data_IF_354793621466
#
_entry.id   IF_354793621466
#
_cell.length_a   1.000
_cell.length_b   1.000
_cell.length_c   1.000
_cell.angle_alpha   90.00
_cell.angle_beta   90.00
_cell.angle_gamma   90.00
#
_symmetry.space_group_name_H-M   'P 1'
#
loop_
_entity.id
_entity.type
_entity.pdbx_description
1 polymer ?
#
# COMPACT_ATOMS: atom_id res chain seq x y z
N UNK A 1 -38.06 11.02 15.94
CA UNK A 1 -37.56 9.89 15.55
C UNK A 1 -35.58 11.23 15.13
N UNK A 2 -34.67 11.03 15.96
CA UNK A 2 -33.59 11.22 15.62
C UNK A 2 -32.83 10.67 14.87
N UNK A 3 -32.96 11.25 14.24
CA UNK A 3 -31.70 11.28 12.81
C UNK A 3 -30.46 10.25 12.73
N UNK A 4 -30.30 9.23 12.04
CA UNK A 4 -28.87 8.39 12.44
C UNK A 4 -27.67 9.43 11.20
N UNK A 5 -26.76 9.89 12.09
CA UNK A 5 -25.90 10.43 11.69
C UNK A 5 -24.63 9.48 11.24
N UNK A 6 -24.19 10.15 9.79
CA UNK A 6 -23.31 9.06 9.44
C UNK A 6 -22.12 9.41 9.50
N UNK A 7 -21.09 8.02 9.94
CA UNK A 7 -19.12 8.29 9.96
C UNK A 7 -18.53 7.57 8.80
N UNK A 8 -18.45 8.81 7.40
CA UNK A 8 -18.27 7.95 5.94
C UNK A 8 -16.75 7.78 6.13
N UNK A 9 -15.95 6.72 5.19
CA UNK A 9 -15.12 6.56 5.19
C UNK A 9 -14.68 6.07 3.89
N UNK A 10 -13.72 6.55 3.00
CA UNK A 10 -13.47 6.99 1.89
C UNK A 10 -11.81 5.57 1.58
N UNK A 11 -12.32 4.37 1.12
CA UNK A 11 -11.33 3.79 1.00
C UNK A 11 -10.96 2.60 2.13
N UNK A 12 -10.90 1.37 1.93
CA UNK A 12 -10.72 0.02 3.01
C UNK A 12 -9.43 -0.67 2.40
N UNK A 13 -8.17 0.45 2.26
CA UNK A 13 -7.30 -0.39 1.83
C UNK A 13 -6.35 -0.25 3.51
N UNK A 14 -5.18 -0.56 3.81
CA UNK A 14 -4.18 -0.55 5.19
C UNK A 14 -4.64 0.37 6.50
N UNK A 15 -5.39 1.12 5.91
CA UNK A 15 -5.70 2.29 7.21
C UNK A 15 -7.03 2.00 7.43
N UNK A 16 -7.94 2.18 6.11
CA UNK A 16 -9.37 1.95 6.17
C UNK A 16 -10.19 1.18 7.17
N UNK A 17 -10.02 -0.24 6.39
CA UNK A 17 -10.45 -1.64 6.84
C UNK A 17 -10.10 -1.90 7.89
N UNK A 18 -9.22 -1.76 9.34
CA UNK A 18 -8.61 -1.51 10.46
C UNK A 18 -9.66 -0.66 11.37
N UNK A 19 -9.60 0.15 10.45
CA UNK A 19 -10.58 1.99 11.10
C UNK A 19 -11.88 1.16 11.20
N UNK A 20 -12.46 0.84 10.25
CA UNK A 20 -14.16 0.43 10.58
C UNK A 20 -13.78 -0.31 11.16
N UNK A 21 -13.94 -1.94 11.20
CA UNK A 21 -13.31 -3.00 12.04
C UNK A 21 -13.64 -2.84 13.43
N UNK A 22 -12.32 -1.23 14.23
CA UNK A 22 -12.36 -0.99 15.06
C UNK A 22 -13.80 -0.05 15.67
N UNK A 23 -14.18 1.13 15.07
CA UNK A 23 -15.57 1.66 15.30
C UNK A 23 -16.61 0.61 14.73
N UNK A 24 -17.26 -0.24 14.05
CA UNK A 24 -18.17 -1.26 14.56
C UNK A 24 -18.25 -1.71 15.40
N UNK A 25 -16.97 -1.84 16.43
CA UNK A 25 -17.58 -2.69 17.38
C UNK A 25 -17.98 -1.77 18.67
N UNK A 26 -17.86 -0.55 18.37
CA UNK A 26 -17.63 0.76 19.39
C UNK A 26 -18.98 1.65 19.27
N UNK A 27 -19.34 2.14 18.12
CA UNK A 27 -20.32 2.60 17.69
C UNK A 27 -21.67 2.23 18.15
N UNK A 28 -22.45 3.35 18.65
CA UNK A 28 -24.17 2.84 19.03
C UNK A 28 -24.76 2.90 17.76
N UNK A 29 -25.78 1.79 17.38
CA UNK A 29 -26.11 1.72 15.51
C UNK A 29 -27.46 2.45 15.29
N UNK A 30 -28.07 3.03 17.05
CA UNK A 30 -29.10 3.15 17.32
C UNK A 30 -28.98 5.21 16.79
N UNK A 31 -27.70 5.45 16.81
CA UNK A 31 -26.93 6.76 16.36
C UNK A 31 -26.56 7.48 15.87
N UNK A 32 -25.45 6.36 15.60
CA UNK A 32 -24.41 6.19 14.32
C UNK A 32 -24.80 5.31 13.41
N UNK A 33 -24.08 5.42 12.19
CA UNK A 33 -23.78 4.24 11.10
C UNK A 33 -22.66 4.96 10.20
N UNK A 34 -21.68 3.73 10.14
CA UNK A 34 -20.82 3.51 9.39
C UNK A 34 -20.84 3.49 7.96
N UNK A 35 -20.65 4.23 6.92
CA UNK A 35 -21.02 4.48 5.70
C UNK A 35 -19.48 4.36 4.97
N UNK A 36 -19.23 3.05 4.27
CA UNK A 36 -18.02 2.83 3.32
C UNK A 36 -18.04 3.44 1.98
N UNK A 37 -17.13 3.98 1.52
CA UNK A 37 -17.10 4.16 -0.04
C UNK A 37 -15.86 3.46 -0.42
N UNK A 38 -16.32 2.23 -1.35
CA UNK A 38 -14.87 1.37 -1.75
C UNK A 38 -15.29 1.25 -3.25
N UNK A 39 -14.03 1.22 -4.22
CA UNK A 39 -14.47 1.06 -5.73
C UNK A 39 -14.32 -0.63 -5.96
N UNK A 40 -13.28 -1.08 -5.15
CA UNK A 40 -13.27 -2.82 -4.92
C UNK A 40 -13.69 -3.42 -4.10
N UNK A 41 -14.51 -4.74 -4.65
CA UNK A 41 -15.01 -5.40 -4.40
C UNK A 41 -14.02 -6.77 -3.22
N UNK A 42 -12.69 -6.12 -2.80
CA UNK A 42 -11.77 -7.22 -2.07
C UNK A 42 -10.75 -6.26 -1.51
N UNK A 43 -10.41 -6.45 -0.57
CA UNK A 43 -8.89 -6.31 -0.13
C UNK A 43 -7.89 -6.72 -0.34
N UNK A 44 -6.90 -5.85 -1.09
CA UNK A 44 -5.68 -6.29 -1.43
C UNK A 44 -4.17 -6.41 -0.19
N UNK A 45 -4.07 -7.39 -0.09
CA UNK A 45 -2.40 -7.58 0.65
C UNK A 45 -1.45 -7.12 -0.06
N UNK A 46 -1.42 -5.83 0.29
CA UNK A 46 -0.07 -5.47 -0.62
C UNK A 46 0.97 -6.11 -0.66
N UNK A 47 1.56 -6.41 0.69
CA UNK A 47 2.98 -6.81 0.65
C UNK A 47 3.38 -8.48 -0.38
N UNK A 48 2.34 -9.19 -0.51
CA UNK A 48 2.05 -10.50 -1.08
C UNK A 48 2.25 -10.39 -2.58
N UNK A 49 1.63 -9.44 -2.85
CA UNK A 49 0.84 -8.83 -4.52
C UNK A 49 2.39 -8.78 -5.77
N UNK A 50 3.38 -8.06 -4.86
CA UNK A 50 4.61 -9.01 -5.46
C UNK A 50 5.20 -10.10 -5.85
N UNK A 51 4.99 -11.06 -5.07
CA UNK A 51 5.03 -12.44 -5.33
C UNK A 51 3.94 -12.92 -5.92
N UNK A 52 2.99 -12.36 -5.90
CA UNK A 52 1.96 -13.30 -6.84
C UNK A 52 1.81 -12.57 -8.43
N UNK A 53 2.44 -11.54 -8.71
CA UNK A 53 2.41 -10.95 -9.87
C UNK A 53 3.66 -11.89 -10.23
N UNK A 54 4.55 -12.99 -10.25
CA UNK A 54 5.62 -13.49 -10.39
C UNK A 54 5.16 -15.06 -10.58
N UNK A 55 5.00 -15.93 -9.35
CA UNK A 55 5.05 -16.70 -9.68
C UNK A 55 3.06 -17.59 -9.05
N UNK A 56 3.03 -19.03 -9.57
CA UNK A 56 1.91 -19.19 -9.10
C UNK A 56 1.69 -20.30 -7.72
N UNK A 57 3.03 -20.34 -7.10
CA UNK A 57 3.27 -20.82 -6.06
C UNK A 57 2.12 -20.50 -5.06
N UNK A 58 0.90 -21.70 -4.08
CA UNK A 58 0.35 -21.51 -3.03
C UNK A 58 -0.50 -20.45 -3.64
N UNK A 59 -1.51 -20.21 -4.78
CA UNK A 59 -2.75 -19.86 -5.17
C UNK A 59 -2.73 -18.05 -4.90
N UNK A 60 -1.43 -17.56 -4.56
CA UNK A 60 -1.13 -16.32 -3.85
C UNK A 60 -1.84 -15.03 -4.57
N UNK A 61 -1.82 -14.97 -5.74
CA UNK A 61 -3.09 -14.32 -6.67
C UNK A 61 -4.02 -14.25 -6.17
N UNK A 62 -4.82 -15.33 -5.62
CA UNK A 62 -6.22 -15.77 -5.38
C UNK A 62 -6.15 -15.05 -3.22
N UNK A 63 -5.60 -15.45 -2.50
CA UNK A 63 -5.26 -15.08 -1.37
C UNK A 63 -4.71 -13.90 -1.00
N UNK A 64 -3.91 -13.38 -2.08
CA UNK A 64 -3.21 -12.05 -1.50
C UNK A 64 -4.84 -11.07 -1.86
N UNK A 65 -5.96 -11.33 -2.32
CA UNK A 65 -7.03 -10.67 -2.76
C UNK A 65 -8.14 -10.89 -2.17
N UNK A 66 -8.26 -10.62 -0.94
CA UNK A 66 -9.33 -11.16 -0.06
C UNK A 66 -10.55 -10.07 -0.59
N UNK A 67 -11.56 -11.54 -0.79
CA UNK A 67 -12.89 -10.67 -1.01
C UNK A 67 -13.41 -10.09 0.46
N UNK A 68 -14.22 -8.99 0.07
CA UNK A 68 -14.74 -7.75 1.20
C UNK A 68 -15.83 -8.09 1.98
N UNK A 69 -16.77 -9.08 1.74
CA UNK A 69 -18.29 -9.16 1.57
C UNK A 69 -19.08 -9.68 2.69
N UNK A 70 -17.70 -10.29 3.59
CA UNK A 70 -17.69 -10.45 4.86
C UNK A 70 -16.76 -9.40 6.03
N UNK A 71 -16.35 -8.26 5.55
CA UNK A 71 -14.74 -7.49 6.17
C UNK A 71 -15.72 -6.45 7.26
N UNK A 72 -17.47 -6.19 7.06
CA UNK A 72 -17.87 -5.75 7.65
C UNK A 72 -18.89 -6.44 8.35
N UNK A 73 -19.18 -5.69 9.53
CA UNK A 73 -20.65 -6.15 9.99
C UNK A 73 -21.88 -5.56 9.42
N UNK A 74 -23.13 -6.11 9.59
CA UNK A 74 -24.37 -6.04 8.40
C UNK A 74 -24.71 -4.71 8.45
N UNK A 75 -24.58 -3.95 9.96
CA UNK A 75 -24.45 -2.33 9.92
C UNK A 75 -23.96 -1.32 9.08
N UNK A 76 -23.00 -1.98 8.78
CA UNK A 76 -21.91 -1.02 8.08
C UNK A 76 -22.70 -1.04 5.99
N UNK A 77 -22.71 -0.05 6.30
CA UNK A 77 -23.56 -0.33 4.49
C UNK A 77 -22.18 0.54 3.64
N UNK A 78 -22.16 -0.57 2.86
CA UNK A 78 -20.86 -0.75 1.40
C UNK A 78 -21.46 0.15 0.40
N UNK A 79 -20.86 0.80 -0.29
CA UNK A 79 -21.05 1.64 -1.69
C UNK A 79 -20.01 1.15 -2.47
N UNK A 80 -20.07 0.40 -3.05
CA UNK A 80 -19.13 0.19 -4.17
C UNK A 80 -18.85 1.30 -5.39
N UNK A 81 -18.12 2.06 -4.96
CA UNK A 81 -17.97 3.39 -5.84
C UNK A 81 -16.48 4.43 -5.32
N UNK A 82 -16.23 4.71 -6.53
CA UNK A 82 -15.46 6.53 -5.66
C UNK A 82 -16.12 7.68 -5.52
N UNK A 83 -15.62 8.15 -4.52
CA UNK A 83 -15.79 9.64 -4.04
C UNK A 83 -15.30 10.28 -5.49
N UNK A 84 -16.14 11.38 -5.99
CA UNK A 84 -16.31 12.07 -7.14
C UNK A 84 -15.93 13.65 -6.56
N UNK A 85 -16.72 14.21 -5.85
CA UNK A 85 -16.64 14.96 -4.52
C UNK A 85 -16.68 14.89 -3.67
N UNK A 86 -16.24 16.00 -3.16
CA UNK A 86 -16.47 16.20 -1.07
C UNK A 86 -16.88 17.58 -0.95
N UNK A 87 -17.52 18.19 -0.49
CA UNK A 87 -18.25 19.22 0.20
C UNK A 87 -18.36 18.92 2.10
N UNK A 88 -18.36 20.37 2.44
CA UNK A 88 -18.03 20.24 3.86
C UNK A 88 -19.44 19.88 5.02
N UNK A 89 -20.16 18.86 4.05
CA UNK A 89 -21.61 18.02 4.74
C UNK A 89 -21.77 16.92 3.85
N UNK A 90 -20.77 16.72 2.89
CA UNK A 90 -21.60 15.69 2.06
C UNK A 90 -20.14 14.43 1.28
N UNK A 91 -20.85 13.80 0.75
CA UNK A 91 -19.63 12.81 -0.18
C UNK A 91 -20.36 12.47 -1.56
N UNK A 92 -20.22 13.20 -2.92
CA UNK A 92 -20.99 13.00 -3.94
C UNK A 92 -20.10 11.65 -4.72
N UNK A 93 -20.85 10.32 -4.82
CA UNK A 93 -20.24 9.03 -5.11
C UNK A 93 -19.87 9.06 -6.75
N UNK A 94 -19.13 8.77 -7.65
CA UNK A 94 -19.21 7.99 -8.99
C UNK A 94 -20.32 7.85 -9.39
N UNK A 95 -20.96 7.21 -9.05
CA UNK A 95 -22.65 6.93 -9.43
C UNK A 95 -23.95 7.59 -8.97
N UNK A 96 -23.54 8.66 -7.80
CA UNK A 96 -24.19 9.67 -8.18
C UNK A 96 -24.86 10.06 -7.20
N UNK A 97 -24.78 9.34 -5.82
CA UNK A 97 -25.22 9.17 -4.83
C UNK A 97 -24.85 9.99 -3.78
N UNK A 98 -25.43 11.10 -2.80
CA UNK A 98 -24.99 11.93 -2.02
C UNK A 98 -25.13 11.46 -0.76
N UNK A 99 -24.16 11.30 0.10
CA UNK A 99 -24.20 10.52 1.28
C UNK A 99 -23.58 11.88 2.63
N UNK A 100 -24.40 12.38 3.10
CA UNK A 100 -23.99 13.21 4.40
C UNK A 100 -23.18 12.71 4.97
N UNK A 101 -22.40 13.26 5.95
CA UNK A 101 -21.52 13.09 7.03
C UNK A 101 -21.49 14.06 7.75
N UNK A 102 -21.57 13.34 9.22
CA UNK A 102 -20.66 14.33 10.81
C UNK A 102 -19.74 14.10 10.97
N UNK A 103 -19.16 12.88 10.73
CA UNK A 103 -17.59 12.72 10.04
C UNK A 103 -17.12 12.12 9.23
N UNK A 104 -15.78 12.15 8.81
CA UNK A 104 -15.53 11.64 7.34
C UNK A 104 -13.95 11.28 7.53
N UNK A 105 -13.96 9.73 6.98
CA UNK A 105 -12.57 9.49 6.76
C UNK A 105 -11.53 9.57 5.58
N UNK A 106 -10.56 10.16 5.26
CA UNK A 106 -9.92 9.97 4.28
C UNK A 106 -8.72 8.64 4.25
N UNK A 107 -9.40 7.57 3.20
CA UNK A 107 -8.05 7.09 3.87
C UNK A 107 -7.71 5.91 2.33
N UNK A 108 -7.53 7.26 1.20
CA UNK A 108 -7.68 7.07 -0.12
C UNK A 108 -6.33 6.50 -0.85
N UNK A 109 -5.21 6.01 -0.20
CA UNK A 109 -3.90 5.60 -0.04
C UNK A 109 -3.26 6.05 -1.07
N UNK A 110 -2.86 5.13 -2.11
CA UNK A 110 -1.83 5.39 -3.61
C UNK A 110 -2.56 4.84 -4.52
N UNK A 111 -1.78 5.22 -5.80
CA UNK A 111 -2.38 4.64 -7.56
C UNK A 111 -1.14 4.15 -7.55
N UNK A 112 -0.87 2.79 -7.87
CA UNK A 112 0.34 2.24 -8.44
C UNK A 112 0.38 2.14 -9.57
N UNK A 113 1.42 1.86 -10.32
CA UNK A 113 1.78 1.08 -12.19
C UNK A 113 1.68 0.21 -12.16
N UNK A 114 1.79 -0.36 -13.07
CA UNK A 114 2.21 -1.96 -13.91
C UNK A 114 1.00 -2.56 -13.46
N UNK A 115 2.21 -3.93 -12.98
CA UNK A 115 1.20 -5.16 -12.26
C UNK A 115 0.48 -4.94 -11.25
N UNK A 116 0.75 -3.92 -10.41
CA UNK A 116 0.17 -3.19 -9.21
C UNK A 116 -0.54 -2.15 -9.44
N UNK A 117 -1.26 -1.86 -11.01
CA UNK A 117 -2.31 -1.05 -10.81
C UNK A 117 -3.45 -2.26 -11.10
N UNK A 118 -4.11 -2.59 -9.84
CA UNK A 118 -5.17 -3.56 -10.07
C UNK A 118 -6.43 -3.53 -9.80
N UNK A 119 -7.02 -3.75 -10.62
CA UNK A 119 -8.63 -3.23 -11.27
C UNK A 119 -9.67 -3.26 -10.27
N UNK A 120 -10.90 -2.73 -10.26
CA UNK A 120 -11.59 -2.66 -9.26
C UNK A 120 -12.15 -4.05 -8.70
N UNK A 121 -12.25 -4.88 -9.71
CA UNK A 121 -12.91 -6.53 -9.54
C UNK A 121 -12.14 -7.39 -9.14
N UNK A 122 -12.32 -8.49 -7.84
CA UNK A 122 -11.28 -9.49 -7.73
C UNK A 122 -11.13 -10.32 -8.52
N UNK A 123 -12.23 -10.67 -9.43
CA UNK A 123 -12.04 -11.28 -10.74
C UNK A 123 -10.96 -10.76 -11.72
N UNK A 124 -11.16 -9.46 -12.63
CA UNK A 124 -10.35 -8.98 -13.34
C UNK A 124 -8.76 -8.12 -12.44
N UNK A 125 -8.94 -8.54 -11.31
CA UNK A 125 -7.63 -8.44 -10.31
C UNK A 125 -6.48 -9.53 -10.74
N UNK A 126 -7.10 -10.56 -10.64
CA UNK A 126 -6.78 -11.80 -10.53
C UNK A 126 -6.21 -12.23 -12.23
N UNK A 127 -6.99 -12.03 -13.27
CA UNK A 127 -6.72 -11.98 -14.39
C UNK A 127 -5.34 -11.24 -14.75
N UNK A 128 -5.59 -9.91 -14.38
CA UNK A 128 -4.15 -8.84 -14.63
C UNK A 128 -3.20 -9.38 -13.88
N UNK A 129 -2.85 -9.84 -12.64
CA UNK A 129 -1.92 -10.96 -12.38
C UNK A 129 -1.42 -11.63 -13.00
N UNK A 130 -2.49 -13.04 -13.44
CA UNK A 130 -2.05 -13.91 -14.21
C UNK A 130 -2.01 -13.28 -15.95
N UNK A 131 -1.99 -12.40 -16.49
CA UNK A 131 -1.51 -11.89 -17.56
C UNK A 131 -0.04 -11.46 -17.56
N UNK A 132 0.13 -10.53 -16.75
CA UNK A 132 1.69 -10.19 -16.07
C UNK A 132 2.71 -11.59 -16.15
N UNK A 133 2.03 -12.54 -15.28
CA UNK A 133 2.99 -13.58 -15.45
C UNK A 133 3.26 -14.28 -16.38
N UNK A 134 1.98 -14.32 -17.37
CA UNK A 134 2.41 -14.95 -18.87
C UNK A 134 3.05 -14.16 -19.54
N UNK A 135 3.25 -12.38 -19.29
CA UNK A 135 4.54 -11.96 -19.63
C UNK A 135 5.80 -12.21 -19.68
N UNK A 136 5.71 -12.19 -18.19
CA UNK A 136 6.77 -12.52 -17.42
C UNK A 136 7.46 -14.24 -17.74
N UNK A 137 7.24 -14.97 -17.91
CA UNK A 137 7.10 -16.17 -18.27
C UNK A 137 7.63 -16.09 -20.12
N UNK A 138 7.14 -15.36 -20.83
CA UNK A 138 7.79 -15.35 -22.38
C UNK A 138 8.85 -14.60 -22.16
N UNK A 139 9.22 -13.40 -21.40
CA UNK A 139 10.23 -12.53 -21.93
C UNK A 139 11.64 -13.44 -21.42
N UNK A 140 13.22 -12.77 -21.72
CA UNK A 140 14.21 -13.19 -21.21
C UNK A 140 15.05 -12.37 -20.50
N UNK A 141 14.77 -10.92 -21.40
CA UNK A 141 15.49 -9.70 -20.80
C UNK A 141 14.27 -8.84 -19.98
N UNK A 142 14.68 -8.50 -18.73
CA UNK A 142 14.19 -8.20 -17.95
C UNK A 142 14.31 -7.07 -17.41
N UNK A 143 13.59 -5.63 -17.55
CA UNK A 143 14.05 -4.21 -16.82
C UNK A 143 13.06 -3.43 -15.82
N UNK A 144 13.93 -3.94 -14.74
CA UNK A 144 13.13 -3.12 -13.58
C UNK A 144 13.55 -2.13 -13.58
N UNK A 145 12.21 -0.54 -13.41
CA UNK A 145 12.47 0.63 -13.12
C UNK A 145 11.94 0.88 -12.02
N UNK A 146 12.95 1.38 -11.11
CA UNK A 146 13.15 1.59 -9.88
C UNK A 146 14.10 1.11 -8.78
N UNK A 147 14.64 1.63 -7.90
CA UNK A 147 15.38 0.76 -7.25
C UNK A 147 14.89 0.70 -5.69
N UNK A 148 13.61 1.51 -5.09
CA UNK A 148 12.94 1.50 -4.04
C UNK A 148 12.88 -0.03 -3.36
N UNK A 149 11.76 -0.45 -2.47
CA UNK A 149 11.90 -1.70 -2.16
C UNK A 149 10.86 -2.20 -2.82
N UNK A 150 9.63 -1.87 -3.86
CA UNK A 150 9.10 -3.12 -4.64
C UNK A 150 10.02 -3.26 -5.90
N UNK A 151 11.04 -2.56 -6.49
CA UNK A 151 12.00 -2.75 -7.22
C UNK A 151 12.71 -3.85 -7.27
N UNK A 152 13.12 -3.61 -6.02
CA UNK A 152 13.92 -4.73 -5.49
C UNK A 152 13.66 -5.94 -5.06
N UNK A 153 12.15 -5.92 -4.51
CA UNK A 153 11.70 -7.27 -4.62
C UNK A 153 11.28 -7.85 -5.52
N UNK A 154 10.47 -7.51 -6.78
CA UNK A 154 10.52 -7.62 -8.01
C UNK A 154 11.39 -8.57 -8.64
N UNK A 155 12.90 -8.15 -8.69
CA UNK A 155 14.16 -8.45 -8.96
C UNK A 155 13.99 -9.43 -8.54
N UNK A 156 14.16 -9.06 -6.93
CA UNK A 156 14.53 -10.50 -5.79
C UNK A 156 13.54 -11.48 -6.71
N UNK A 157 12.17 -12.06 -6.15
CA UNK A 157 11.58 -12.74 -6.96
C UNK A 157 11.34 -13.48 -8.32
N UNK A 158 11.59 -12.47 -9.48
CA UNK A 158 11.74 -12.61 -10.72
C UNK A 158 13.26 -13.60 -10.77
N UNK A 159 14.45 -13.16 -9.84
CA UNK A 159 15.56 -14.31 -10.35
C UNK A 159 15.46 -15.04 -9.35
N UNK A 160 14.76 -15.20 -8.12
CA UNK A 160 14.22 -17.03 -7.58
C UNK A 160 13.63 -17.45 -8.24
N UNK A 161 12.77 -17.12 -9.19
CA UNK A 161 11.83 -18.28 -9.47
C UNK A 161 11.67 -18.39 -11.46
N UNK A 162 13.09 -17.61 -11.77
CA UNK A 162 13.82 -17.63 -13.43
C UNK A 162 14.77 -17.31 -13.16
N UNK A 163 15.52 -17.79 -12.53
CA UNK A 163 16.85 -18.03 -12.57
C UNK A 163 18.08 -17.64 -14.01
N UNK A 164 17.23 -18.37 -14.95
CA UNK A 164 17.61 -18.04 -16.04
C UNK A 164 17.10 -16.88 -16.68
N UNK A 165 16.80 -15.49 -16.47
CA UNK A 165 16.48 -14.57 -16.94
C UNK A 165 17.86 -13.44 -16.90
N UNK A 166 17.40 -12.56 -17.75
CA UNK A 166 18.49 -11.13 -17.43
C UNK A 166 17.87 -10.69 -16.46
N UNK A 167 18.22 -10.08 -15.59
CA UNK A 167 17.33 -8.53 -14.98
C UNK A 167 18.30 -7.57 -14.99
N UNK A 168 17.77 -6.92 -15.40
CA UNK A 168 18.55 -5.03 -15.21
C UNK A 168 17.80 -4.53 -14.20
N UNK A 169 18.40 -3.95 -13.29
CA UNK A 169 17.58 -2.41 -12.43
C UNK A 169 17.99 -1.35 -12.68
N UNK A 170 16.90 -0.44 -13.02
CA UNK A 170 17.59 0.90 -13.19
C UNK A 170 17.25 2.06 -12.28
N UNK A 171 17.94 2.70 -11.90
CA UNK A 171 17.66 3.37 -10.80
C UNK A 171 18.41 5.22 -10.75
N UNK A 172 17.17 6.05 -10.88
CA UNK A 172 17.74 7.46 -10.91
C UNK A 172 18.95 8.16 -9.81
N UNK A 173 18.51 7.37 -8.75
CA UNK A 173 19.46 7.89 -7.61
C UNK A 173 20.76 7.59 -7.26
N UNK A 174 22.09 8.13 -6.82
CA UNK A 174 22.68 7.48 -7.21
C UNK A 174 23.12 6.34 -5.69
N UNK A 175 22.44 5.72 -5.01
CA UNK A 175 22.24 4.71 -4.46
C UNK A 175 20.62 4.01 -4.07
N UNK A 176 20.68 2.98 -3.45
CA UNK A 176 19.20 2.28 -4.18
C UNK A 176 18.18 2.65 -2.74
N UNK A 177 17.11 2.90 -2.58
CA UNK A 177 16.32 3.10 -1.77
C UNK A 177 16.34 4.78 -1.35
N UNK A 178 16.08 5.75 -0.92
CA UNK A 178 15.98 7.13 -0.05
C UNK A 178 17.08 7.52 0.48
N UNK A 179 16.98 8.39 0.89
CA UNK A 179 18.43 9.05 2.39
C UNK A 179 17.86 9.24 3.64
N UNK A 180 16.90 8.76 3.79
CA UNK A 180 16.14 7.94 4.87
C UNK A 180 16.85 7.07 5.92
N UNK A 181 17.08 6.00 4.60
CA UNK A 181 17.72 4.89 5.18
C UNK A 181 18.92 4.87 5.06
N UNK A 182 19.85 4.71 6.02
CA UNK A 182 21.35 4.94 6.14
C UNK A 182 22.22 3.93 4.94
N UNK A 183 23.49 4.61 4.33
CA UNK A 183 24.10 3.58 3.56
C UNK A 183 24.65 2.65 3.08
N UNK A 184 24.84 2.35 4.65
CA UNK A 184 25.29 0.43 5.13
C UNK A 184 23.87 -0.06 4.80
N UNK A 185 22.77 -0.33 4.82
CA UNK A 185 21.73 -0.44 4.79
C UNK A 185 21.05 -0.86 3.04
N UNK A 186 21.59 0.54 2.47
CA UNK A 186 21.46 0.50 1.08
C UNK A 186 22.68 -0.58 0.21
N UNK A 187 23.64 -0.03 0.69
CA UNK A 187 24.42 -0.99 -0.06
C UNK A 187 24.21 -2.50 0.31
N UNK A 188 23.78 -2.96 1.36
CA UNK A 188 24.12 -4.40 1.82
C UNK A 188 22.43 -4.97 0.61
N UNK A 189 21.44 -4.09 0.62
CA UNK A 189 20.70 -4.36 -0.71
C UNK A 189 21.08 -4.60 -1.99
N UNK A 190 21.94 -3.40 -2.95
CA UNK A 190 22.86 -3.51 -3.63
C UNK A 190 23.60 -4.87 -4.02
N UNK A 191 24.17 -4.83 -2.58
CA UNK A 191 25.23 -6.16 -2.67
C UNK A 191 24.18 -7.34 -2.88
N UNK A 192 23.06 -7.58 -2.29
CA UNK A 192 21.88 -8.49 -1.69
C UNK A 192 21.60 -8.85 -3.35
N UNK A 193 20.93 -7.83 -4.40
CA UNK A 193 20.62 -8.01 -5.35
C UNK A 193 21.55 -8.66 -6.76
N UNK A 194 22.39 -7.54 -6.76
CA UNK A 194 23.81 -8.38 -7.66
C UNK A 194 23.98 -9.53 -7.15
N UNK A 195 24.53 -9.97 -5.84
CA UNK A 195 24.51 -11.29 -5.54
C UNK A 195 23.08 -12.62 -6.04
N UNK A 196 22.19 -11.92 -6.66
CA UNK A 196 21.28 -12.77 -7.16
C UNK A 196 21.46 -13.26 -8.64
N UNK A 197 21.84 -12.12 -9.16
CA UNK A 197 22.51 -12.42 -10.64
C UNK A 197 21.87 -11.01 -11.08
N UNK A 198 21.03 -9.95 -10.41
CA UNK A 198 20.75 -8.48 -11.03
C UNK A 198 22.01 -7.41 -11.62
N UNK A 199 21.82 -6.94 -13.22
CA UNK A 199 22.40 -5.74 -13.26
C UNK A 199 21.92 -4.76 -12.55
N UNK A 200 22.66 -3.97 -12.08
CA UNK A 200 21.99 -2.66 -11.55
C UNK A 200 22.87 -1.26 -11.89
N UNK A 201 22.10 -0.71 -12.64
CA UNK A 201 22.67 0.66 -13.20
C UNK A 201 21.89 1.93 -12.52
N UNK A 202 22.79 2.67 -11.80
CA UNK A 202 22.50 3.65 -10.78
C UNK A 202 22.84 5.05 -11.50
N UNK A 203 22.01 6.38 -11.40
CA UNK A 203 22.25 7.41 -11.49
C UNK A 203 21.69 7.77 -13.20
N UNK A 204 20.85 6.88 -13.30
CA UNK A 204 20.31 6.61 -14.67
C UNK A 204 18.80 6.39 -14.83
N UNK A 205 17.95 6.75 -15.66
CA UNK A 205 16.43 6.82 -16.02
C UNK A 205 15.91 6.60 -17.64
N UNK A 206 14.97 5.80 -17.38
CA UNK A 206 14.03 6.26 -18.60
C UNK A 206 13.04 7.05 -18.80
N UNK A 207 12.35 7.27 -19.57
CA UNK A 207 11.02 7.76 -19.70
C UNK A 207 9.91 7.08 -19.50
N UNK A 208 8.90 7.67 -18.25
CA UNK A 208 7.59 6.99 -18.27
C UNK A 208 7.09 6.62 -19.03
N UNK A 209 6.47 5.69 -19.12
CA UNK A 209 5.97 5.03 -19.51
C UNK A 209 6.77 3.85 -21.16
N UNK A 210 8.22 4.21 -21.06
CA UNK A 210 8.56 3.44 -22.53
C UNK A 210 8.39 1.99 -22.73
N UNK A 211 8.50 1.72 -23.53
CA UNK A 211 7.94 0.06 -23.93
C UNK A 211 9.05 -0.02 -24.90
N UNK A 212 9.55 -1.08 -24.97
CA UNK A 212 10.77 -1.73 -25.46
C UNK A 212 10.38 -1.79 -27.40
N UNK A 213 11.93 -1.28 -27.90
CA UNK A 213 11.82 -0.76 -29.01
C UNK A 213 12.62 -1.82 -29.92
N UNK A 214 12.29 -2.58 -31.30
CA UNK A 214 13.56 -3.68 -31.71
C UNK A 214 13.86 -4.32 -30.35
N UNK A 215 13.54 -4.88 -29.35
CA UNK A 215 13.80 -5.63 -28.20
C UNK A 215 14.98 -4.67 -26.96
N UNK A 216 14.99 -3.48 -27.06
CA UNK A 216 15.42 -2.56 -26.95
C UNK A 216 14.89 -1.16 -25.85
N UNK A 217 15.35 -0.79 -24.79
CA UNK A 217 14.69 0.39 -24.18
C UNK A 217 16.06 1.18 -24.16
N UNK A 218 16.16 2.41 -24.66
CA UNK A 218 16.97 3.37 -24.39
C UNK A 218 16.77 4.62 -23.16
N UNK A 219 17.93 4.35 -22.78
CA UNK A 219 17.97 5.35 -21.11
C UNK A 219 18.13 6.67 -21.29
N UNK A 220 17.92 7.69 -20.24
CA UNK A 220 17.80 9.24 -20.45
C UNK A 220 19.13 9.74 -20.85
N UNK A 221 20.16 8.95 -19.87
CA UNK A 221 21.81 9.27 -20.36
C UNK A 221 22.14 8.27 -21.83
N UNK A 222 21.14 7.86 -22.33
CA UNK A 222 21.42 7.17 -24.14
C UNK A 222 21.96 5.80 -24.03
N UNK A 223 22.27 5.23 -22.83
CA UNK A 223 22.25 3.32 -23.12
C UNK A 223 21.53 2.98 -23.60
N UNK A 224 21.82 1.82 -24.40
CA UNK A 224 20.22 0.94 -24.65
C UNK A 224 20.56 -0.04 -24.13
N UNK A 225 19.54 -0.68 -23.67
CA UNK A 225 19.26 -1.70 -22.14
C UNK A 225 18.58 -2.74 -23.55
N UNK A 226 18.78 -4.13 -23.52
CA UNK A 226 18.15 -5.40 -24.26
C UNK A 226 16.61 -5.31 -23.06
N UNK A 227 16.11 -5.44 -23.53
CA UNK A 227 14.41 -5.58 -22.88
C UNK A 227 13.31 -6.20 -23.44
N UNK A 228 12.43 -7.26 -23.15
CA UNK A 228 11.37 -7.68 -23.30
C UNK A 228 10.52 -7.65 -22.66
N UNK A 229 10.48 -7.08 -21.87
CA UNK A 229 9.42 -6.85 -20.50
C UNK A 229 9.81 -5.49 -19.42
N UNK A 230 9.48 -4.23 -19.39
CA UNK A 230 9.59 -3.39 -18.46
C UNK A 230 8.97 -3.59 -17.22
N UNK A 231 8.77 -3.48 -16.30
CA UNK A 231 8.70 -3.48 -14.87
C UNK A 231 8.75 -2.44 -14.04
N UNK A 232 7.56 -1.50 -14.54
CA UNK A 232 7.32 -0.16 -13.28
C UNK A 232 7.93 -0.62 -12.02
N UNK A 233 8.53 0.09 -11.11
CA UNK A 233 8.60 0.59 -9.95
C UNK A 233 8.82 1.59 -9.18
N UNK A 234 8.67 2.70 -9.74
CA UNK A 234 9.02 4.04 -9.40
C UNK A 234 8.67 4.71 -8.49
N UNK A 235 7.30 3.90 -7.95
CA UNK A 235 6.71 4.37 -6.35
C UNK A 235 5.37 4.79 -7.26
N UNK A 236 4.09 5.28 -5.82
CA UNK A 236 3.09 5.11 -6.36
C UNK A 236 2.86 6.88 -6.39
N UNK A 237 1.46 7.23 -6.94
CA UNK A 237 0.84 8.41 -7.10
C UNK A 237 0.11 8.76 -5.55
N UNK A 238 -0.45 9.75 -4.68
CA UNK A 238 -1.40 10.03 -3.95
C UNK A 238 -3.05 9.96 -4.33
N UNK A 239 -3.36 9.12 -4.37
CA UNK A 239 -4.85 9.56 -4.72
C UNK A 239 -5.61 10.27 -3.69
N UNK A 240 -5.42 11.94 -4.02
CA UNK A 240 -5.35 12.78 -3.10
C UNK A 240 -6.47 13.97 -3.91
N UNK A 241 -6.95 13.32 -5.09
CA UNK A 241 -7.45 14.18 -6.15
C UNK A 241 -8.84 15.49 -5.65
N UNK A 242 -9.61 13.82 -5.55
CA UNK A 242 -10.84 14.23 -4.66
C UNK A 242 -11.02 15.11 -3.55
N UNK A 243 -9.40 14.77 -2.80
CA UNK A 243 -9.58 16.04 -1.34
C UNK A 243 -9.06 17.40 -1.94
N UNK A 244 -9.15 17.52 -2.94
CA UNK A 244 -8.92 19.14 -3.38
C UNK A 244 -10.15 19.68 -3.35
N UNK A 245 -11.78 18.75 -3.90
CA UNK A 245 -12.70 19.47 -4.31
C UNK A 245 -13.49 19.69 -2.76
N UNK A 246 -12.89 19.37 -1.39
CA UNK A 246 -13.24 19.59 -0.25
C UNK A 246 -12.79 20.95 0.17
N UNK A 247 -11.05 21.29 -0.06
CA UNK A 247 -10.25 21.87 -0.06
C UNK A 247 -8.75 21.90 -0.27
N UNK A 248 -8.71 22.65 -1.37
CA UNK A 248 -7.10 22.41 -2.45
C UNK A 248 -6.27 23.11 -1.43
N UNK A 249 -6.09 24.10 -0.50
CA UNK A 249 -5.35 24.49 0.20
C UNK A 249 -4.97 23.23 1.86
N UNK A 250 -5.16 22.29 1.42
CA UNK A 250 -4.39 21.10 2.66
C UNK A 250 -4.25 20.16 1.94
N UNK A 251 -3.56 20.41 0.29
CA UNK A 251 -3.42 19.21 -0.60
C UNK A 251 -1.70 19.71 -0.93
N UNK A 252 -0.50 19.45 -0.48
CA UNK A 252 0.46 19.75 -1.07
C UNK A 252 1.20 19.67 -2.40
N UNK A 253 2.01 20.28 -2.56
CA UNK A 253 2.62 20.18 -4.00
C UNK A 253 3.03 18.89 -4.14
N UNK A 254 3.33 17.44 -3.34
CA UNK A 254 3.60 16.51 -3.25
C UNK A 254 2.44 15.88 -3.30
N UNK A 255 1.34 16.04 -2.90
CA UNK A 255 0.04 15.13 -3.08
C UNK A 255 -0.15 14.71 -1.50
N UNK A 256 0.63 15.39 -0.72
CA UNK A 256 0.03 14.64 0.98
C UNK A 256 -1.25 15.64 1.30
N UNK A 257 -1.70 15.16 2.11
CA UNK A 257 -2.74 16.14 2.96
C UNK A 257 -2.26 16.33 4.25
N UNK A 258 -2.32 17.77 4.90
CA UNK A 258 -1.96 18.61 6.03
C UNK A 258 -3.02 17.90 6.89
N UNK A 259 -2.28 17.30 7.98
CA UNK A 259 -3.17 16.96 9.05
C UNK A 259 -2.85 17.54 10.66
N UNK A 260 -3.20 17.83 11.59
CA UNK A 260 -2.85 17.82 13.35
C UNK A 260 -2.12 16.51 13.63
N UNK A 261 -1.23 16.62 14.77
CA UNK A 261 -1.28 15.95 15.51
C UNK A 261 -2.43 14.60 15.95
N UNK A 262 -3.42 15.07 16.13
CA UNK A 262 -4.87 14.23 16.06
C UNK A 262 -5.21 13.37 14.86
N UNK A 263 -4.46 13.69 13.71
CA UNK A 263 -5.17 13.39 12.43
C UNK A 263 -6.43 14.10 11.89
N UNK A 264 -6.98 15.01 12.28
CA UNK A 264 -7.86 16.19 11.80
C UNK A 264 -6.74 16.67 10.26
N UNK A 265 -7.78 16.64 9.31
CA UNK A 265 -7.51 17.05 8.22
C UNK A 265 -7.23 19.17 8.71
N UNK A 266 -6.29 19.60 7.95
CA UNK A 266 -6.60 21.15 8.20
C UNK A 266 -7.24 22.14 7.59
N UNK A 267 -8.54 22.07 7.47
CA UNK A 267 -9.04 22.49 6.95
C UNK A 267 -8.99 23.60 6.46
N UNK A 268 -8.85 24.78 5.87
CA UNK A 268 -9.01 26.08 5.60
C UNK A 268 -10.76 27.00 6.60
N UNK A 269 -11.49 25.96 6.78
CA UNK A 269 -12.67 26.48 7.69
C UNK A 269 -12.68 26.07 8.78
N UNK A 270 -11.50 25.28 9.47
CA UNK A 270 -11.52 25.08 11.09
C UNK A 270 -11.97 23.99 11.43
N UNK A 271 -12.98 23.20 10.39
CA UNK A 271 -13.47 22.16 10.96
C UNK A 271 -12.71 21.03 11.10
N UNK A 272 -13.31 20.37 12.50
CA UNK A 272 -12.14 19.70 13.23
C UNK A 272 -13.07 17.48 12.65
N UNK A 273 -14.17 17.44 11.87
CA UNK A 273 -14.86 16.48 11.74
C UNK A 273 -14.38 15.27 10.76
N UNK A 274 -13.42 16.16 9.65
CA UNK A 274 -12.33 15.60 8.68
C UNK A 274 -11.24 14.83 8.90
N UNK A 275 -11.06 13.51 8.70
CA UNK A 275 -9.41 13.17 9.46
C UNK A 275 -9.34 12.39 7.91
N UNK A 276 -7.40 12.13 8.18
CA UNK A 276 -7.16 11.35 7.11
C UNK A 276 -5.78 10.64 7.57
N UNK A 277 -5.79 9.65 6.88
CA UNK A 277 -4.95 7.96 7.55
C UNK A 277 -4.07 7.34 6.33
N UNK A 278 -3.37 7.00 6.60
CA UNK A 278 -2.51 5.82 5.66
C UNK A 278 -1.49 6.38 4.46
N UNK A 279 -1.48 6.53 3.80
CA UNK A 279 -0.27 6.95 2.91
C UNK A 279 -0.55 8.58 2.69
N UNK A 280 -1.70 9.17 2.04
CA UNK A 280 -2.02 10.73 1.96
C UNK A 280 -1.49 11.24 2.96
N UNK A 281 -1.38 10.69 4.26
CA UNK A 281 -0.84 12.01 5.14
C UNK A 281 0.61 12.78 5.39
N UNK A 282 0.23 13.91 5.29
CA UNK A 282 2.00 15.15 5.71
C UNK A 282 2.47 14.44 6.86
N UNK A 283 3.51 13.80 7.00
CA UNK A 283 3.75 13.37 8.67
C UNK A 283 5.16 12.77 8.15
N UNK A 284 6.31 12.87 9.08
CA UNK A 284 7.75 12.96 8.84
C UNK A 284 7.98 11.48 9.11
N UNK A 285 7.23 10.94 8.27
CA UNK A 285 7.69 8.69 8.08
C UNK A 285 7.59 8.61 6.80
N UNK A 286 8.53 7.19 6.73
CA UNK A 286 7.89 6.53 5.85
C UNK A 286 6.60 5.70 5.74
N UNK A 287 6.05 6.15 4.19
CA UNK A 287 4.64 5.27 4.26
C UNK A 287 4.31 3.63 4.55
N UNK A 288 4.20 3.14 5.13
CA UNK A 288 4.10 1.67 5.63
C UNK A 288 2.52 1.22 5.54
N UNK A 289 2.19 0.12 5.48
CA UNK A 289 0.84 -0.31 5.83
C UNK A 289 0.73 -0.87 7.18
N UNK A 290 1.64 -1.05 7.62
CA UNK A 290 1.91 -0.97 9.28
C UNK A 290 1.29 -0.12 10.12
N UNK A 291 1.67 1.41 10.03
CA UNK A 291 1.91 2.52 10.31
C UNK A 291 0.49 2.93 10.18
N UNK A 292 -0.15 2.67 8.83
CA UNK A 292 -1.59 3.08 8.90
C UNK A 292 -2.35 2.30 9.75
N UNK A 293 -2.06 0.92 9.69
CA UNK A 293 -3.58 -0.09 10.29
C UNK A 293 -2.85 0.06 12.06
N UNK A 294 -1.71 -0.26 12.62
CA UNK A 294 -1.90 -0.11 14.37
C UNK A 294 -1.23 1.17 14.51
N UNK A 295 -0.90 2.51 14.03
CA UNK A 295 -0.46 3.44 13.82
C UNK A 295 -1.93 4.30 14.35
N UNK A 296 -2.29 5.23 12.28
CA UNK A 296 -3.56 6.08 12.60
C UNK A 296 -4.28 5.36 12.71
N UNK A 297 -4.69 4.55 12.13
CA UNK A 297 -6.82 3.61 12.56
C UNK A 297 -6.80 3.68 13.78
N UNK A 298 -6.07 2.89 14.75
CA UNK A 298 -6.53 3.55 16.26
C UNK A 298 -6.31 4.72 16.82
N UNK A 299 -5.84 5.66 16.16
CA UNK A 299 -6.04 6.92 17.12
C UNK A 299 -6.90 7.60 16.34
N UNK A 300 -7.49 7.56 15.14
CA UNK A 300 -8.42 8.15 14.22
C UNK A 300 -9.82 7.78 15.63
N UNK A 301 -9.82 5.87 14.96
CA UNK A 301 -10.97 5.71 15.50
C UNK A 301 -10.99 6.17 17.39
N UNK A 302 -10.22 6.39 18.07
CA UNK A 302 -10.59 6.53 19.27
C UNK A 302 -11.07 7.99 19.34
N UNK A 303 -10.52 9.35 18.14
CA UNK A 303 -10.14 10.63 18.15
C UNK A 303 -12.53 10.84 17.51
N UNK A 304 -12.85 9.69 16.86
CA UNK A 304 -14.14 10.33 16.09
C UNK A 304 -14.95 9.80 17.24
N UNK A 305 -14.58 8.29 18.46
CA UNK A 305 -15.31 8.24 19.38
C UNK A 305 -15.37 9.28 20.07
N UNK A 306 -14.43 10.65 20.64
CA UNK A 306 -14.13 11.44 21.56
C UNK A 306 -14.64 12.42 21.30
N UNK A 307 -14.68 12.20 19.78
CA UNK A 307 -15.94 13.77 19.02
C UNK A 307 -17.43 13.65 19.37
N UNK A 308 -17.80 12.11 19.06
CA UNK A 308 -19.13 11.84 19.30
C UNK A 308 -20.04 12.09 21.00
N UNK A 309 -19.09 11.63 21.82
CA UNK A 309 -19.12 11.38 22.93
C UNK A 309 -18.49 12.54 23.80
N UNK A 310 -18.53 13.56 23.13
CA UNK A 310 -17.49 15.16 24.09
C UNK A 310 -16.17 14.12 24.88
N UNK A 311 -15.20 13.47 24.23
CA UNK A 311 -14.01 13.64 24.81
C UNK A 311 -12.82 13.79 24.32
N UNK A 312 -11.75 14.02 24.96
CA UNK A 312 -10.99 14.49 24.30
C UNK A 312 -9.75 13.90 23.23
N UNK A 313 -9.42 14.56 22.19
CA UNK A 313 -8.96 13.57 21.48
C UNK A 313 -6.97 13.44 21.69
N UNK A 314 -6.91 12.37 21.17
CA UNK A 314 -5.57 11.82 21.54
C UNK A 314 -4.07 11.78 20.18
N UNK A 315 -3.39 12.24 20.69
CA UNK A 315 -2.12 12.71 19.24
C UNK A 315 -1.54 11.56 19.07
N UNK A 316 -1.69 11.33 17.54
CA UNK A 316 -0.31 10.44 16.91
C UNK A 316 1.04 10.71 17.43
N UNK A 317 1.83 9.73 17.92
CA UNK A 317 3.37 9.96 17.98
C UNK A 317 4.30 9.80 17.23
N UNK A 318 3.88 9.03 16.28
CA UNK A 318 4.52 8.56 15.05
C UNK A 318 4.76 6.90 15.49
N UNK A 319 5.26 6.29 14.03
CA UNK A 319 6.02 4.59 14.57
C UNK A 319 7.34 4.58 14.27
N UNK A 320 8.22 3.82 14.62
CA UNK A 320 9.52 3.69 14.27
C UNK A 320 9.84 2.72 13.02
N UNK A 321 10.69 3.81 12.72
CA UNK A 321 11.08 3.43 10.90
C UNK A 321 11.72 1.95 11.18
N UNK A 322 10.91 0.69 11.03
CA UNK A 322 11.58 -0.41 10.96
C UNK A 322 11.49 -0.68 9.14
N UNK A 323 11.64 -1.43 8.42
CA UNK A 323 11.92 -1.59 7.54
C UNK A 323 12.34 -3.65 6.87
N UNK A 324 12.20 -3.91 6.71
CA UNK A 324 12.69 -5.67 5.66
C UNK A 324 12.20 -5.60 4.24
N UNK A 325 13.00 -5.45 3.72
CA UNK A 325 12.75 -5.61 2.21
C UNK A 325 13.07 -7.12 1.64
N UNK A 326 12.58 -7.92 0.95
CA UNK A 326 12.94 -9.31 0.68
C UNK A 326 13.58 -9.24 -0.83
N UNK A 327 14.20 -10.44 -0.58
CA UNK A 327 14.93 -10.55 -2.28
C UNK A 327 15.08 -12.17 -2.48
N UNK A 328 13.53 -12.03 -3.24
CA UNK A 328 12.94 -13.84 -3.13
C UNK A 328 12.33 -14.46 -1.58
N UNK A 329 11.95 -15.58 -1.96
CA UNK A 329 11.31 -15.84 -0.41
C UNK A 329 12.76 -16.61 0.60
N UNK A 330 13.95 -16.62 0.29
CA UNK A 330 14.91 -16.95 1.06
C UNK A 330 16.17 -15.94 1.47
N UNK A 331 15.79 -15.02 0.92
CA UNK A 331 16.59 -13.37 1.56
C UNK A 331 15.78 -12.34 1.66
N UNK A 332 16.89 -11.93 1.87
CA UNK A 332 16.39 -10.13 2.52
C UNK A 332 17.37 -9.82 3.18
N UNK A 333 16.86 -8.25 3.62
CA UNK A 333 17.52 -7.15 4.19
C UNK A 333 16.88 -6.74 4.91
N UNK A 334 16.88 -6.27 6.53
CA UNK A 334 16.29 -5.20 7.62
C UNK A 334 16.83 -4.29 8.12
N UNK A 335 16.30 -3.39 8.50
CA UNK A 335 16.96 -2.42 9.50
C UNK A 335 15.89 -2.14 10.69
N UNK A 336 16.63 -2.16 12.32
CA UNK A 336 16.65 -1.77 12.86
C UNK A 336 17.03 -0.56 13.51
N UNK A 337 15.89 0.61 13.74
CA UNK A 337 16.79 2.09 13.90
C UNK A 337 17.84 1.90 15.67
N UNK A 338 17.62 0.92 16.02
CA UNK A 338 18.70 0.87 17.54
C UNK A 338 19.77 1.13 16.89
N UNK A 339 21.06 2.08 17.88
CA UNK A 339 22.27 2.17 18.01
C UNK A 339 22.80 2.56 16.58
N UNK A 340 22.66 3.49 15.86
CA UNK A 340 22.64 3.90 14.35
C UNK A 340 21.89 3.07 13.47
N UNK A 341 21.21 2.01 13.51
CA UNK A 341 20.51 0.78 12.62
C UNK A 341 21.66 -0.58 12.31
N UNK A 342 20.98 -1.17 13.13
CA UNK A 342 21.18 -2.71 12.88
C UNK A 342 20.74 -3.13 11.69
N UNK A 343 21.80 -3.56 10.84
CA UNK A 343 21.30 -4.00 9.55
C UNK A 343 21.40 -5.67 9.77
N UNK A 344 20.26 -6.17 9.26
CA UNK A 344 19.87 -7.49 9.37
C UNK A 344 19.82 -8.62 7.99
N UNK A 345 20.62 -9.05 7.47
CA UNK A 345 20.87 -10.11 6.68
C UNK A 345 20.16 -11.15 6.32
N UNK A 346 20.18 -12.33 5.58
CA UNK A 346 19.48 -13.57 5.08
C UNK A 346 19.72 -14.28 6.89
N UNK A 347 20.80 -14.40 7.62
CA UNK A 347 20.41 -14.84 8.99
C UNK A 347 20.06 -14.33 10.04
N UNK A 348 18.58 -14.58 10.35
CA UNK A 348 18.29 -14.40 11.77
C UNK A 348 18.29 -15.80 12.50
N UNK A 349 18.95 -15.99 13.69
CA UNK A 349 19.24 -16.58 14.12
C UNK A 349 17.76 -17.76 14.79
N UNK A 350 17.28 -18.87 14.23
CA UNK A 350 16.70 -19.44 14.75
C UNK A 350 15.13 -19.46 14.31
N UNK A 351 15.10 -18.59 12.95
CA UNK A 351 13.79 -18.81 11.99
C UNK A 351 14.87 -18.65 11.07
N UNK A 352 13.88 -19.42 9.52
CA UNK A 352 14.21 -19.18 8.52
C UNK A 352 13.57 -18.11 7.78
N UNK A 353 14.10 -17.33 6.92
CA UNK A 353 13.75 -16.07 5.79
C UNK A 353 12.09 -16.58 5.66
N UNK A 354 11.60 -17.49 5.54
CA UNK A 354 10.51 -17.79 5.54
C UNK A 354 9.24 -17.10 6.77
N UNK A 355 9.80 -17.21 7.98
CA UNK A 355 9.19 -16.58 9.23
C UNK A 355 9.29 -14.84 9.01
N UNK A 356 10.17 -13.85 8.24
CA UNK A 356 9.36 -12.75 7.44
C UNK A 356 9.26 -12.53 6.33
N UNK A 357 8.30 -13.87 5.94
CA UNK A 357 7.74 -13.84 4.49
C UNK A 357 6.61 -12.94 5.26
N UNK A 358 6.05 -11.41 4.18
CA UNK A 358 4.91 -11.28 4.34
C UNK A 358 3.83 -12.08 4.47
N UNK A 359 3.76 -13.19 3.47
CA UNK A 359 2.69 -13.94 3.33
C UNK A 359 2.08 -14.88 5.10
N UNK A 360 3.48 -14.94 5.75
CA UNK A 360 3.44 -15.79 6.95
C UNK A 360 3.23 -14.54 8.34
N UNK A 361 3.60 -13.03 7.45
CA UNK A 361 3.31 -12.03 8.52
C UNK A 361 2.42 -11.74 9.43
N UNK A 362 2.02 -11.82 10.42
CA UNK A 362 1.37 -11.49 11.69
C UNK A 362 0.06 -10.75 11.28
N UNK A 363 0.01 -10.06 10.28
CA UNK A 363 -0.89 -9.55 9.86
C UNK A 363 -2.11 -9.77 8.93
N UNK A 364 -1.58 -10.85 8.18
CA UNK A 364 -2.40 -11.62 7.09
C UNK A 364 -3.17 -12.77 7.77
N UNK A 365 -2.66 -13.17 8.76
CA UNK A 365 -3.08 -14.41 9.30
C UNK A 365 -4.19 -13.75 10.44
N UNK A 366 -3.96 -12.81 11.61
CA UNK A 366 -4.91 -11.98 12.07
C UNK A 366 -6.30 -11.41 11.39
N UNK A 367 -6.07 -10.84 10.01
CA UNK A 367 -6.64 -9.82 9.71
C UNK A 367 -7.92 -11.23 8.66
N UNK A 368 -7.00 -11.85 7.92
CA UNK A 368 -7.69 -13.30 7.25
C UNK A 368 -8.50 -14.06 8.80
N UNK A 369 -8.03 -14.78 9.37
CA UNK A 369 -8.75 -15.27 10.38
C UNK A 369 -10.05 -14.66 11.04
N UNK A 370 -9.78 -12.97 11.17
CA UNK A 370 -10.79 -12.83 11.60
C UNK A 370 -12.07 -12.52 10.23
N UNK A 371 -11.55 -12.11 9.23
CA UNK A 371 -12.09 -12.34 8.14
C UNK A 371 -13.38 -13.40 7.88
N UNK A 372 -12.48 -15.07 7.79
CA UNK A 372 -12.66 -15.82 7.29
C UNK A 372 -11.98 -17.27 8.40
N UNK A 373 -12.58 -16.68 9.26
CA UNK A 373 -11.64 -18.29 10.81
C UNK A 373 -12.35 -19.48 10.28
N UNK A 374 -12.73 -19.70 9.09
CA UNK A 374 -12.79 -21.44 9.14
C UNK A 374 -12.19 -21.37 7.28
N UNK A 375 -11.15 -20.64 7.15
CA UNK A 375 -10.08 -20.56 5.81
C UNK A 375 -9.28 -20.85 6.41
N UNK A 376 -8.98 -22.55 6.25
CA UNK A 376 -8.00 -23.36 6.22
C UNK A 376 -6.66 -23.45 5.12
N UNK A 377 -7.00 -22.81 4.08
CA UNK A 377 -6.08 -22.36 2.93
C UNK A 377 -4.50 -21.90 3.00
N UNK A 378 -4.40 -21.20 4.42
CA UNK A 378 -3.46 -20.43 4.46
C UNK A 378 -2.35 -21.64 5.78
N UNK A 379 -2.71 -23.21 5.30
CA UNK A 379 -1.91 -23.57 6.96
C UNK A 379 -1.74 -24.96 5.82
N UNK A 380 -1.19 -24.70 4.65
CA UNK A 380 -0.52 -25.79 3.66
C UNK A 380 0.74 -25.25 3.00
#
# INVERSE_FOLDING_TARGET
>A
MSYIKNIVVIGTGGGGLPLVQTLQKQINPETHRIVVIEKRDYYAHWPALIRAAVTDEGAIDENALVPNDRAFDPSVRVIHSSAKEISHSEVVTESGESIPYEQLVLATGSIWTGPLDLPDTRAAAIEHLRSFKQQLKAAQHILVVGGGSVGLEYAGEILHYFPEKKVTLIHGGKELMNSTYPTKFRQSLLDGVQKLGAEVILGDKISPGAVPEEGYVTTLGGRRIRTDLVVPSTGSRLNTDVVRTLDSAVVTNIGTVLVTPELNVKLSSGAQNVWAIGDIIEWPEQKMVFKASSGHAPVVAKNILASIQGGKPIAYAGKVELIFVTLGPKGGRGIIPFFGGIVIGDWIPGRPPAALDPYESFYVSGLIDEIYPDNRLLAA
#
